data_IF_907675810458
#
_entry.id   IF_907675810458
#
_cell.length_a   1.000
_cell.length_b   1.000
_cell.length_c   1.000
_cell.angle_alpha   90.00
_cell.angle_beta   90.00
_cell.angle_gamma   90.00
#
_symmetry.space_group_name_H-M   'P 1'
#
loop_
_entity.id
_entity.type
_entity.pdbx_description
1 polymer ?
#
# COMPACT_ATOMS: atom_id res chain seq x y z
N UNK A 1 -18.08 10.64 -31.06
CA UNK A 1 -16.46 9.85 -30.41
C UNK A 1 -16.91 8.85 -29.57
N UNK A 2 -16.38 7.89 -29.63
CA UNK A 2 -16.72 6.67 -28.61
C UNK A 2 -15.70 7.50 -27.43
N UNK A 3 -16.29 6.56 -26.58
CA UNK A 3 -15.15 7.10 -25.07
C UNK A 3 -14.12 5.92 -25.00
N UNK A 4 -12.64 5.80 -24.94
CA UNK A 4 -11.63 4.47 -24.68
C UNK A 4 -12.41 3.36 -23.74
N UNK A 5 -13.58 3.28 -22.79
CA UNK A 5 -14.46 2.60 -22.33
C UNK A 5 -15.14 1.93 -23.30
N UNK A 6 -15.31 2.48 -24.21
CA UNK A 6 -16.76 2.24 -25.23
C UNK A 6 -16.39 1.40 -26.37
N UNK A 7 -14.82 1.74 -26.83
CA UNK A 7 -13.73 0.86 -27.39
C UNK A 7 -13.79 -0.65 -26.96
N UNK A 8 -13.06 -0.54 -25.55
CA UNK A 8 -12.96 -1.51 -24.57
C UNK A 8 -14.20 -2.85 -24.61
N UNK A 9 -15.07 -1.92 -24.33
CA UNK A 9 -16.96 -2.92 -24.10
C UNK A 9 -16.86 -3.21 -25.56
N UNK A 10 -16.29 -2.85 -26.07
CA UNK A 10 -17.03 -3.67 -28.13
C UNK A 10 -15.92 -4.97 -28.10
N UNK A 11 -14.12 -4.64 -27.66
CA UNK A 11 -13.45 -4.94 -27.79
C UNK A 11 -13.37 -6.68 -27.11
N UNK A 12 -14.14 -6.30 -25.55
CA UNK A 12 -14.97 -7.18 -24.96
C UNK A 12 -15.63 -8.61 -25.28
N UNK A 13 -17.12 -7.46 -25.79
CA UNK A 13 -18.26 -8.55 -26.42
C UNK A 13 -17.39 -9.21 -27.24
N UNK A 14 -16.68 -9.03 -28.34
CA UNK A 14 -15.99 -9.55 -29.58
C UNK A 14 -15.47 -11.17 -28.93
N UNK A 15 -14.25 -10.85 -28.23
CA UNK A 15 -13.44 -11.89 -27.83
C UNK A 15 -14.82 -13.07 -26.27
N UNK A 16 -15.91 -12.21 -26.25
CA UNK A 16 -16.81 -13.57 -25.58
C UNK A 16 -17.17 -14.69 -26.58
N UNK A 17 -17.51 -13.94 -27.58
CA UNK A 17 -18.45 -14.92 -29.02
C UNK A 17 -16.93 -16.16 -29.30
N UNK A 18 -15.70 -16.65 -28.70
CA UNK A 18 -15.24 -17.48 -28.96
C UNK A 18 -14.92 -18.28 -27.85
N UNK A 19 -14.90 -17.93 -26.35
CA UNK A 19 -14.39 -17.68 -25.11
C UNK A 19 -14.74 -19.56 -24.90
N UNK A 20 -15.29 -20.35 -25.72
CA UNK A 20 -15.25 -21.61 -24.66
C UNK A 20 -14.05 -22.48 -25.34
N UNK A 21 -13.00 -22.26 -24.19
CA UNK A 21 -11.93 -23.41 -24.48
C UNK A 21 -12.20 -24.75 -24.66
N UNK A 22 -11.36 -25.20 -25.37
CA UNK A 22 -11.79 -27.12 -25.49
C UNK A 22 -11.70 -27.87 -24.29
N UNK A 23 -12.25 -28.57 -23.62
CA UNK A 23 -12.49 -29.42 -22.43
C UNK A 23 -10.73 -29.67 -22.43
N UNK A 24 -9.72 -30.60 -23.36
CA UNK A 24 -8.48 -30.52 -22.76
C UNK A 24 -7.63 -29.61 -22.36
N UNK A 25 -7.60 -28.16 -22.92
CA UNK A 25 -7.24 -27.00 -22.44
C UNK A 25 -8.09 -26.56 -20.99
N UNK A 26 -8.98 -26.65 -21.00
CA UNK A 26 -9.68 -26.36 -19.24
C UNK A 26 -9.44 -27.50 -18.40
N UNK A 27 -8.83 -28.68 -18.82
CA UNK A 27 -8.69 -29.84 -17.75
C UNK A 27 -7.12 -29.85 -17.57
N UNK A 28 -6.31 -29.10 -18.64
CA UNK A 28 -4.61 -28.73 -18.11
C UNK A 28 -4.35 -27.59 -17.49
N UNK A 29 -5.44 -26.80 -17.35
CA UNK A 29 -5.13 -25.71 -16.82
C UNK A 29 -5.73 -25.53 -15.26
N UNK A 30 -7.41 -26.55 -14.89
CA UNK A 30 -7.49 -26.65 -13.61
C UNK A 30 -6.05 -27.74 -13.02
N UNK A 31 -5.45 -28.76 -14.19
CA UNK A 31 -4.43 -29.23 -13.23
C UNK A 31 -3.57 -28.40 -12.96
N UNK A 32 -3.24 -27.42 -13.87
CA UNK A 32 -1.82 -26.94 -13.25
C UNK A 32 -2.87 -25.66 -11.78
N UNK A 33 -3.62 -25.16 -11.87
CA UNK A 33 -3.99 -24.52 -11.16
C UNK A 33 -4.08 -24.84 -9.78
N UNK A 34 -4.39 -26.47 -9.89
CA UNK A 34 -4.47 -27.55 -8.55
C UNK A 34 -3.12 -27.45 -7.61
N UNK A 35 -2.03 -27.36 -9.08
CA UNK A 35 -0.92 -28.00 -8.24
C UNK A 35 0.16 -26.01 -7.54
N UNK A 36 -0.74 -25.05 -8.16
CA UNK A 36 -0.31 -23.57 -7.74
C UNK A 36 -1.17 -23.70 -6.60
N UNK A 37 -2.32 -24.07 -6.01
CA UNK A 37 -3.13 -23.74 -4.90
C UNK A 37 -3.00 -24.85 -3.89
N UNK A 38 -2.77 -25.93 -4.14
CA UNK A 38 -1.78 -27.14 -3.06
C UNK A 38 -0.43 -26.60 -2.42
N UNK A 39 0.01 -25.54 -2.99
CA UNK A 39 1.36 -24.77 -2.67
C UNK A 39 2.36 -25.53 -2.58
N UNK A 40 3.62 -25.11 -2.81
CA UNK A 40 4.58 -25.81 -2.37
C UNK A 40 4.35 -26.57 -1.03
N UNK A 41 5.32 -27.94 -1.03
CA UNK A 41 4.74 -28.09 0.89
C UNK A 41 5.82 -27.29 1.60
N UNK A 42 5.13 -26.81 2.33
CA UNK A 42 5.88 -25.48 3.59
C UNK A 42 7.03 -26.42 4.21
N UNK A 43 8.27 -25.84 3.10
CA UNK A 43 9.69 -26.22 3.57
C UNK A 43 9.44 -25.62 5.20
N UNK A 44 9.37 -26.29 6.27
CA UNK A 44 9.98 -26.05 7.26
C UNK A 44 11.19 -25.71 7.95
N UNK A 45 11.44 -24.44 7.17
CA UNK A 45 13.05 -23.61 7.44
C UNK A 45 13.25 -23.59 9.00
N UNK A 46 13.67 -24.76 9.21
CA UNK A 46 14.31 -24.54 10.87
C UNK A 46 15.34 -23.41 10.80
N UNK A 47 15.00 -22.41 11.44
CA UNK A 47 15.86 -20.98 12.02
C UNK A 47 15.05 -19.80 11.55
N UNK A 48 13.87 -19.97 10.71
CA UNK A 48 12.87 -18.89 10.70
C UNK A 48 12.39 -17.82 11.73
N UNK A 49 13.03 -16.79 12.40
CA UNK A 49 12.88 -15.31 13.11
C UNK A 49 11.09 -15.48 13.79
N UNK A 50 10.70 -15.20 14.43
CA UNK A 50 9.01 -14.80 14.49
C UNK A 50 8.99 -13.70 13.55
N UNK A 51 9.56 -13.01 12.90
CA UNK A 51 9.57 -11.90 11.57
C UNK A 51 9.43 -12.99 9.91
N UNK A 52 9.82 -13.69 9.89
CA UNK A 52 9.90 -14.26 8.65
C UNK A 52 8.69 -15.44 8.99
N UNK A 53 7.77 -16.23 9.89
CA UNK A 53 6.58 -16.98 10.28
C UNK A 53 5.61 -15.62 9.99
N UNK A 54 5.74 -14.72 10.72
CA UNK A 54 4.47 -13.89 10.17
C UNK A 54 4.18 -12.95 8.69
N UNK A 55 5.58 -13.22 8.13
CA UNK A 55 5.38 -12.95 6.54
C UNK A 55 4.85 -14.17 5.92
N UNK A 56 5.22 -15.68 6.28
CA UNK A 56 4.54 -16.58 5.96
C UNK A 56 3.23 -16.70 5.68
N UNK A 57 2.39 -16.06 7.19
CA UNK A 57 1.57 -16.02 7.12
C UNK A 57 0.83 -14.91 6.27
N UNK A 58 1.26 -14.26 5.93
CA UNK A 58 0.89 -12.88 5.00
C UNK A 58 0.67 -13.56 3.18
N UNK A 59 0.74 -14.54 3.47
CA UNK A 59 0.99 -15.13 1.50
C UNK A 59 2.41 -15.24 0.94
N UNK A 60 3.91 -15.04 1.99
CA UNK A 60 4.98 -15.34 1.41
C UNK A 60 5.73 -13.93 0.47
N UNK A 61 5.50 -13.96 -0.94
CA UNK A 61 5.99 -12.82 -1.57
C UNK A 61 5.79 -12.48 -2.04
N UNK A 62 3.93 -12.95 -2.61
CA UNK A 62 3.01 -11.49 -2.58
C UNK A 62 2.71 -11.11 -1.73
N UNK A 63 2.46 -11.43 -0.54
CA UNK A 63 2.47 -10.35 1.02
C UNK A 63 3.64 -9.66 1.13
N UNK A 64 4.44 -10.06 0.81
CA UNK A 64 6.13 -9.28 1.04
C UNK A 64 5.71 -8.09 -0.03
N UNK A 65 5.48 -8.36 -1.13
CA UNK A 65 4.76 -7.08 -2.32
C UNK A 65 4.24 -6.30 -2.26
N UNK A 66 2.76 -6.71 -1.28
CA UNK A 66 1.23 -5.76 -0.73
C UNK A 66 2.50 -5.21 0.07
N UNK A 67 2.92 -5.14 1.59
CA UNK A 67 3.57 -4.75 2.22
C UNK A 67 4.34 -3.78 2.18
N UNK A 68 5.40 -3.90 0.98
CA UNK A 68 6.56 -2.94 0.26
C UNK A 68 5.14 -1.65 -0.36
N UNK A 69 4.17 -2.07 -1.12
CA UNK A 69 3.75 -0.72 -1.41
C UNK A 69 3.10 -0.32 -0.81
N UNK A 70 2.08 -0.81 0.54
CA UNK A 70 1.54 -0.35 1.46
C UNK A 70 2.65 0.60 2.23
N UNK A 71 3.33 0.03 2.39
CA UNK A 71 4.69 1.40 2.67
C UNK A 71 5.11 2.46 2.15
N UNK A 72 5.27 1.87 0.47
CA UNK A 72 4.92 3.26 -0.35
C UNK A 72 4.38 4.06 0.05
N UNK A 73 3.16 3.66 -0.33
CA UNK A 73 1.49 4.17 -0.51
C UNK A 73 1.49 5.40 0.85
N UNK A 74 1.75 4.72 2.05
CA UNK A 74 1.81 5.58 3.27
C UNK A 74 2.76 6.31 2.96
N UNK A 75 4.43 6.60 2.31
CA UNK A 75 4.96 7.16 2.51
C UNK A 75 4.44 8.94 1.64
N UNK A 76 3.66 8.09 0.31
CA UNK A 76 3.11 9.45 -0.59
C UNK A 76 2.03 9.97 0.21
N UNK A 77 1.27 9.18 0.98
CA UNK A 77 0.38 9.98 1.41
C UNK A 77 0.80 11.10 2.52
N UNK A 78 1.43 10.55 3.47
CA UNK A 78 2.61 11.36 4.24
C UNK A 78 3.17 12.50 4.15
N UNK A 79 4.07 12.41 2.59
CA UNK A 79 4.17 13.61 1.90
C UNK A 79 3.46 14.27 1.51
N UNK A 80 2.76 14.13 0.59
CA UNK A 80 1.86 14.57 -0.72
C UNK A 80 0.25 15.24 0.07
N UNK A 81 -0.11 14.05 0.98
CA UNK A 81 -2.08 13.84 1.36
C UNK A 81 -1.80 14.48 2.60
N UNK A 82 -1.76 15.36 3.31
CA UNK A 82 -1.09 15.54 4.48
C UNK A 82 -2.55 16.64 4.83
N UNK A 83 -3.05 17.31 4.00
CA UNK A 83 -4.36 18.34 3.40
C UNK A 83 -5.54 17.08 3.52
N UNK A 84 -5.41 16.30 2.60
CA UNK A 84 -6.17 16.01 2.59
C UNK A 84 -6.83 14.62 3.38
N UNK A 85 -6.05 14.05 4.13
CA UNK A 85 -6.12 13.76 5.24
C UNK A 85 -6.60 14.25 6.35
N UNK A 86 -5.80 15.75 6.53
CA UNK A 86 -6.66 16.34 8.04
C UNK A 86 -8.00 17.09 7.30
N UNK A 87 -8.22 17.17 6.15
CA UNK A 87 -9.83 17.63 5.78
C UNK A 87 -10.78 16.15 6.45
N UNK A 88 -10.42 15.37 5.96
CA UNK A 88 -10.93 13.85 6.48
C UNK A 88 -11.06 13.50 7.89
N UNK A 89 -10.03 14.04 8.48
CA UNK A 89 -9.89 14.53 9.93
C UNK A 89 -10.62 15.45 10.84
N UNK A 90 -11.65 16.39 9.69
CA UNK A 90 -11.49 17.93 10.26
C UNK A 90 -10.52 18.38 11.47
N UNK A 91 -9.96 18.73 10.60
CA UNK A 91 -8.68 19.57 11.20
C UNK A 91 -7.39 18.85 12.20
N UNK A 92 -8.06 17.53 12.96
CA UNK A 92 -7.50 17.11 14.00
C UNK A 92 -6.11 16.74 13.81
N UNK A 93 -5.42 16.40 12.86
CA UNK A 93 -4.12 16.29 12.35
C UNK A 93 -3.18 17.06 12.31
N UNK A 94 -3.51 18.60 12.21
CA UNK A 94 -3.15 20.25 12.33
C UNK A 94 -2.89 20.27 13.75
N UNK A 95 -4.28 19.84 14.66
CA UNK A 95 -3.91 19.81 16.16
C UNK A 95 -2.82 19.03 17.01
N UNK A 96 -3.02 17.93 16.21
CA UNK A 96 -1.49 17.39 16.90
C UNK A 96 -0.59 17.54 16.14
N UNK A 97 -0.41 17.82 15.35
CA UNK A 97 1.20 18.15 14.85
C UNK A 97 1.97 19.07 15.11
N UNK A 98 0.60 20.20 15.37
CA UNK A 98 1.10 21.87 16.41
C UNK A 98 1.26 22.86 15.03
N UNK A 99 0.18 22.82 14.36
CA UNK A 99 0.12 23.58 13.08
C UNK A 99 0.88 25.13 13.15
N UNK A 100 1.45 25.63 14.68
CA UNK A 100 1.90 26.67 14.79
C UNK A 100 3.29 26.03 14.60
N UNK A 101 4.34 25.95 13.19
CA UNK A 101 5.28 26.49 12.68
C UNK A 101 6.12 27.14 13.55
N UNK A 102 5.39 28.04 14.56
CA UNK A 102 6.47 28.93 15.83
C UNK A 102 6.84 27.83 16.66
N UNK A 103 6.52 27.01 16.97
CA UNK A 103 6.58 25.91 17.75
C UNK A 103 8.14 24.91 17.69
N UNK A 104 8.40 25.67 16.74
CA UNK A 104 9.87 24.29 16.11
C UNK A 104 11.30 24.99 16.55
N UNK A 105 11.47 26.22 17.13
CA UNK A 105 12.48 26.48 17.94
C UNK A 105 12.16 26.34 19.09
N UNK A 106 12.21 25.53 20.37
CA UNK A 106 12.57 25.90 21.72
C UNK A 106 14.01 26.46 22.00
N UNK A 107 13.57 27.86 22.03
CA UNK A 107 15.28 28.12 22.70
C UNK A 107 15.43 30.09 22.39
N UNK A 108 15.02 30.04 20.93
CA UNK A 108 15.24 31.66 20.82
C UNK A 108 15.00 32.80 21.41
N UNK A 109 13.19 32.90 21.87
CA UNK A 109 12.55 33.96 22.51
C UNK A 109 13.06 33.42 24.00
N UNK A 110 13.44 32.38 24.45
CA UNK A 110 14.32 32.49 25.89
C UNK A 110 15.61 32.99 25.84
N UNK A 111 16.43 32.87 24.81
CA UNK A 111 18.08 33.38 24.85
C UNK A 111 17.66 34.90 24.35
N UNK A 112 16.83 35.59 23.76
CA UNK A 112 16.50 36.71 23.44
C UNK A 112 15.98 37.60 24.79
N UNK A 113 14.91 36.99 25.27
CA UNK A 113 14.86 37.07 26.84
C UNK A 113 16.03 36.76 28.21
N UNK A 114 16.74 36.11 27.95
CA UNK A 114 17.82 36.10 28.74
C UNK A 114 18.73 37.56 28.57
N UNK A 115 19.12 38.08 27.25
CA UNK A 115 19.76 38.91 26.91
C UNK A 115 19.82 39.96 27.47
N UNK A 116 18.34 39.90 27.65
CA UNK A 116 17.80 41.46 27.92
C UNK A 116 17.81 42.28 29.64
N UNK A 117 17.64 41.05 30.36
CA UNK A 117 18.45 40.98 32.13
C UNK A 117 19.04 41.81 32.68
N UNK A 118 20.43 41.94 31.68
CA UNK A 118 21.59 42.73 32.16
C UNK A 118 21.61 43.84 31.63
N UNK A 119 21.07 45.18 31.40
CA UNK A 119 21.18 46.57 31.16
C UNK A 119 20.36 47.34 32.16
#
# INVERSE_FOLDING_TARGET
MGTDKDDLAALFAEARRDATPGPDLSARVLADALAVQAGPPAEAGRGAGWVMRSLGAIGGWPGLSGLAVAGVAGLMIGVYATDSVDLLLNGQLTSLTGGDSTGLMPGIDSLLLSFGEEG
#
